data_IF_648481991022
#
_entry.id   IF_648481991022
#
_cell.length_a   1.000
_cell.length_b   1.000
_cell.length_c   1.000
_cell.angle_alpha   90.00
_cell.angle_beta   90.00
_cell.angle_gamma   90.00
#
_symmetry.space_group_name_H-M   'P 1'
#
loop_
_entity.id
_entity.type
_entity.pdbx_description
1 polymer ?
#
# COMPACT_ATOMS: atom_id res chain seq x y z
N UNK A 1 1.34 -22.37 7.27
CA UNK A 1 1.77 -20.90 8.48
C UNK A 1 1.91 -19.82 7.05
N UNK A 2 1.25 -18.83 7.93
CA UNK A 2 0.81 -18.09 6.69
C UNK A 2 1.42 -16.30 6.90
N UNK A 3 2.33 -16.24 6.36
CA UNK A 3 3.01 -14.71 5.70
C UNK A 3 1.78 -13.40 5.89
N UNK A 4 2.21 -12.25 6.34
CA UNK A 4 1.30 -11.20 5.81
C UNK A 4 2.32 -10.21 5.83
N UNK A 5 2.16 -9.06 4.65
CA UNK A 5 2.56 -8.37 4.46
C UNK A 5 1.88 -7.12 4.52
N UNK A 6 2.21 -6.11 5.30
CA UNK A 6 1.87 -4.38 4.42
C UNK A 6 2.95 -3.78 3.49
N UNK A 7 2.01 -3.53 2.53
CA UNK A 7 3.09 -2.80 1.31
C UNK A 7 2.48 -1.21 0.52
N UNK A 8 0.98 -1.11 0.92
CA UNK A 8 0.55 0.23 0.93
C UNK A 8 -0.02 0.44 2.35
N UNK A 9 0.88 1.48 2.46
CA UNK A 9 0.80 2.68 3.72
C UNK A 9 -0.33 3.22 3.71
N UNK A 10 -0.68 3.90 4.37
CA UNK A 10 -2.42 5.03 4.40
C UNK A 10 -1.57 6.17 3.54
N UNK A 11 -2.79 6.95 3.36
CA UNK A 11 -2.35 8.31 2.87
C UNK A 11 -1.84 9.03 3.87
N UNK A 12 -1.65 8.59 5.14
CA UNK A 12 -0.59 9.88 5.66
C UNK A 12 0.76 8.89 5.86
N UNK A 13 1.42 8.07 5.06
CA UNK A 13 2.76 8.46 4.91
C UNK A 13 3.11 8.98 3.64
N UNK A 14 2.18 9.11 2.72
CA UNK A 14 2.36 9.50 1.42
C UNK A 14 2.32 11.57 2.00
N UNK A 15 1.87 11.72 2.98
CA UNK A 15 2.51 13.01 3.62
C UNK A 15 3.55 13.15 4.03
N UNK A 16 4.63 11.85 3.88
CA UNK A 16 5.92 12.13 4.55
C UNK A 16 5.70 11.80 5.94
N UNK A 17 4.53 11.63 6.48
CA UNK A 17 4.20 11.18 8.18
C UNK A 17 4.54 9.70 8.53
N UNK A 18 5.61 8.98 8.77
CA UNK A 18 5.62 7.83 8.77
C UNK A 18 5.38 7.75 10.55
N UNK A 19 4.48 6.75 10.68
CA UNK A 19 3.74 6.55 12.14
C UNK A 19 3.19 5.51 12.16
N UNK A 20 3.35 4.47 13.38
CA UNK A 20 2.94 3.86 13.89
C UNK A 20 1.26 3.94 13.95
N UNK A 21 0.56 2.84 13.07
CA UNK A 21 -0.70 3.33 13.42
C UNK A 21 -1.30 2.89 14.59
N UNK A 22 -0.65 2.00 15.63
CA UNK A 22 -0.90 1.86 16.35
C UNK A 22 -0.84 2.99 17.97
N UNK A 23 0.13 3.69 17.31
CA UNK A 23 0.88 4.63 18.01
C UNK A 23 0.00 5.73 18.59
N UNK A 24 0.10 6.19 20.08
CA UNK A 24 -1.15 7.34 20.75
C UNK A 24 -1.17 8.53 19.53
N UNK A 25 0.03 8.79 19.11
CA UNK A 25 -0.23 9.57 17.85
C UNK A 25 -1.49 9.72 16.97
N UNK A 26 -1.50 8.47 16.20
CA UNK A 26 -2.64 8.31 14.89
C UNK A 26 -3.48 8.36 16.04
N UNK A 27 -3.75 7.68 16.46
CA UNK A 27 -5.09 7.63 17.51
C UNK A 27 -5.41 8.66 18.21
N UNK A 28 -4.79 9.53 18.73
CA UNK A 28 -4.86 11.01 18.80
C UNK A 28 -5.60 11.99 18.01
N UNK A 29 -4.82 11.79 16.57
CA UNK A 29 -5.44 12.26 15.71
C UNK A 29 -6.34 12.33 14.77
N UNK A 30 -6.73 11.05 14.89
CA UNK A 30 -7.97 10.39 14.61
C UNK A 30 -9.48 10.90 15.47
N UNK A 31 -9.13 10.93 16.60
CA UNK A 31 -10.66 11.22 17.40
C UNK A 31 -10.40 12.76 17.50
N UNK A 32 -9.32 13.38 17.06
CA UNK A 32 -9.64 15.23 17.09
C UNK A 32 -10.19 15.44 15.55
N UNK A 33 -9.98 14.83 14.90
CA UNK A 33 -10.57 14.65 13.18
C UNK A 33 -12.23 14.27 13.27
N UNK A 34 -12.05 13.05 14.29
CA UNK A 34 -13.46 12.84 14.25
C UNK A 34 -14.41 13.24 14.90
N UNK A 35 -14.27 13.97 16.22
CA UNK A 35 -14.83 15.30 17.03
C UNK A 35 -15.01 16.32 16.45
N UNK A 36 -14.14 16.48 15.48
CA UNK A 36 -14.63 18.03 14.26
C UNK A 36 -15.66 17.61 13.64
N UNK A 37 -15.30 16.53 13.31
CA UNK A 37 -16.37 15.95 11.89
C UNK A 37 -17.85 16.34 12.41
N UNK A 38 -17.74 15.41 13.74
CA UNK A 38 -19.41 15.57 14.45
C UNK A 38 -19.40 17.12 14.50
N UNK A 39 -18.84 17.91 15.14
CA UNK A 39 -19.11 19.07 15.52
C UNK A 39 -19.54 20.17 14.10
N UNK A 40 -18.97 20.23 13.07
CA UNK A 40 -19.25 20.68 11.75
C UNK A 40 -20.36 20.11 11.20
N UNK A 41 -20.81 18.92 11.64
CA UNK A 41 -22.23 18.55 11.48
C UNK A 41 -23.19 18.65 12.17
N UNK A 42 -23.18 18.96 13.13
CA UNK A 42 -24.23 19.25 14.70
C UNK A 42 -23.95 20.95 14.51
N UNK A 43 -23.36 21.85 14.21
CA UNK A 43 -23.39 23.32 13.69
C UNK A 43 -24.12 23.38 12.43
N UNK A 44 -23.48 22.53 11.46
CA UNK A 44 -24.42 22.79 10.24
C UNK A 44 -26.22 22.61 10.59
N UNK A 45 -26.14 21.59 10.96
CA UNK A 45 -27.99 21.24 11.25
C UNK A 45 -28.38 22.22 12.09
N UNK A 46 -27.44 22.71 13.19
CA UNK A 46 -28.37 24.13 13.87
C UNK A 46 -28.37 25.39 13.49
N UNK A 47 -27.21 25.80 12.69
CA UNK A 47 -27.40 27.15 12.17
C UNK A 47 -27.86 26.64 10.66
N UNK A 48 -28.71 25.40 10.00
CA UNK A 48 -29.14 25.07 8.65
C UNK A 48 -27.91 25.66 8.05
N UNK A 49 -27.05 25.73 7.64
CA UNK A 49 -25.59 26.14 7.06
C UNK A 49 -25.42 24.69 6.39
N UNK A 50 -25.51 24.56 5.09
CA UNK A 50 -25.13 23.46 3.85
C UNK A 50 -23.70 23.15 3.96
N UNK A 51 -23.22 24.49 4.00
CA UNK A 51 -21.66 24.52 3.96
C UNK A 51 -20.97 23.69 4.53
N UNK A 52 -21.15 23.56 5.96
CA UNK A 52 -20.56 23.13 7.34
C UNK A 52 -21.39 21.50 6.90
N UNK A 53 -22.35 21.59 6.79
CA UNK A 53 -23.11 20.05 6.63
C UNK A 53 -22.23 19.18 5.51
N UNK A 54 -21.93 20.01 4.42
CA UNK A 54 -21.28 18.92 3.16
C UNK A 54 -19.80 18.63 3.48
N UNK A 55 -19.36 20.04 4.24
CA UNK A 55 -17.73 19.58 4.73
C UNK A 55 -17.95 18.41 5.84
N UNK A 56 -18.82 18.36 6.76
CA UNK A 56 -18.85 17.23 7.52
C UNK A 56 -18.87 15.75 6.92
N UNK A 57 -19.75 15.63 6.28
CA UNK A 57 -20.25 14.70 5.69
C UNK A 57 -19.02 14.31 4.68
N UNK A 58 -18.33 15.15 3.52
CA UNK A 58 -17.16 14.77 3.10
C UNK A 58 -16.49 14.12 3.96
N UNK A 59 -15.58 15.16 5.04
CA UNK A 59 -15.35 14.48 6.24
C UNK A 59 -15.44 12.67 6.47
N UNK A 60 -16.78 12.60 7.06
CA UNK A 60 -16.73 11.43 7.18
C UNK A 60 -16.88 10.68 6.78
N UNK A 61 -16.93 10.82 5.20
CA UNK A 61 -16.49 9.49 3.95
C UNK A 61 -15.20 9.48 3.95
N UNK A 62 -14.19 10.33 3.88
CA UNK A 62 -13.10 10.35 3.24
C UNK A 62 -12.09 9.81 4.44
N UNK A 63 -12.22 9.47 6.27
CA UNK A 63 -11.31 9.43 7.07
C UNK A 63 -11.43 7.96 6.96
N UNK A 64 -12.24 6.84 6.40
CA UNK A 64 -12.41 5.44 6.57
C UNK A 64 -11.19 5.00 5.35
N UNK A 65 -11.22 5.81 4.34
CA UNK A 65 -10.46 5.82 3.02
C UNK A 65 -9.15 5.86 3.59
N UNK A 66 -8.58 7.08 4.53
CA UNK A 66 -7.89 6.94 5.06
C UNK A 66 -6.79 6.46 6.16
N UNK A 67 -7.84 4.95 5.88
CA UNK A 67 -7.19 3.77 7.21
C UNK A 67 -7.55 2.64 7.11
N UNK A 68 -7.79 2.80 5.62
CA UNK A 68 -7.52 1.51 4.88
C UNK A 68 -5.72 1.07 4.55
N UNK A 69 -5.30 -0.36 5.23
CA UNK A 69 -4.30 -0.77 4.42
C UNK A 69 -4.71 -1.56 3.57
N UNK A 70 -3.09 -1.81 2.40
CA UNK A 70 -2.95 -2.80 1.78
C UNK A 70 -2.41 -3.84 1.82
N UNK A 71 -2.33 -5.14 2.26
CA UNK A 71 -1.08 -6.40 2.32
C UNK A 71 -1.70 -7.52 1.08
N UNK A 72 -0.54 -8.63 0.94
CA UNK A 72 -0.29 -9.40 0.96
C UNK A 72 -0.13 -10.85 2.06
N UNK A 73 -1.05 -11.55 1.63
CA UNK A 73 -1.20 -12.81 2.56
C UNK A 73 -0.16 -14.14 1.56
N UNK A 74 0.60 -14.81 2.26
CA UNK A 74 1.05 -15.96 1.21
C UNK A 74 0.67 -17.34 2.53
N UNK A 75 0.18 -18.56 1.34
CA UNK A 75 0.48 -19.29 2.11
C UNK A 75 1.42 -20.64 1.70
N UNK A 76 2.67 -21.25 2.15
CA UNK A 76 3.65 -21.56 1.78
C UNK A 76 2.96 -22.78 1.31
N UNK A 77 1.95 -23.24 2.24
CA UNK A 77 1.51 -24.63 2.14
C UNK A 77 0.68 -25.17 0.93
N UNK A 78 -0.23 -24.41 1.03
CA UNK A 78 -0.87 -24.35 -0.64
C UNK A 78 -0.34 -23.54 -1.94
N UNK A 79 0.66 -23.10 -2.01
CA UNK A 79 1.49 -22.57 -2.82
C UNK A 79 0.55 -21.27 -3.53
N UNK A 80 -0.22 -20.58 -2.58
CA UNK A 80 -0.85 -19.54 -2.99
C UNK A 80 -1.13 -18.16 -2.33
N UNK A 81 -1.48 -17.09 -2.75
CA UNK A 81 -1.09 -15.49 -2.35
C UNK A 81 -2.60 -15.10 -2.14
N UNK A 82 -3.09 -13.94 -1.73
CA UNK A 82 -3.82 -12.91 -2.01
C UNK A 82 -3.13 -11.72 -1.47
N UNK A 83 -4.17 -10.61 -1.77
CA UNK A 83 -4.07 -9.53 -1.66
C UNK A 83 -5.43 -9.42 -0.79
N UNK A 84 -4.84 -8.27 0.48
CA UNK A 84 -6.13 -8.35 1.48
C UNK A 84 -6.06 -6.70 1.89
N UNK A 85 -7.55 -6.33 2.19
CA UNK A 85 -7.65 -4.51 2.36
C UNK A 85 -8.01 -5.31 3.97
N UNK A 86 -7.40 -3.88 5.20
CA UNK A 86 -7.45 -3.90 6.39
C UNK A 86 -8.22 -2.96 6.77
N UNK A 87 -8.63 -2.38 7.72
CA UNK A 87 -9.23 -1.52 8.20
C UNK A 87 -9.22 -1.76 9.80
N UNK A 88 -8.42 -1.23 11.12
CA UNK A 88 -8.59 -1.20 11.87
C UNK A 88 -8.13 -2.65 12.38
N UNK A 89 -7.44 -3.80 11.43
CA UNK A 89 -7.21 -5.14 11.58
C UNK A 89 -8.16 -6.04 11.30
N UNK A 90 -9.28 -5.33 11.38
CA UNK A 90 -10.65 -6.13 10.29
C UNK A 90 -10.56 -6.29 8.98
N UNK A 91 -10.13 -7.57 8.47
CA UNK A 91 -10.11 -7.60 7.20
C UNK A 91 -11.01 -7.15 6.28
N UNK A 92 -11.14 -6.52 5.27
CA UNK A 92 -12.15 -6.38 3.99
C UNK A 92 -11.96 -7.32 3.20
N UNK A 93 -12.00 -8.60 2.96
CA UNK A 93 -11.66 -9.60 2.29
C UNK A 93 -12.92 -9.58 1.21
N UNK A 94 -12.26 -9.51 0.05
CA UNK A 94 -13.02 -9.70 -1.16
C UNK A 94 -12.10 -10.54 -2.10
N UNK A 95 -10.91 -10.78 -2.35
CA UNK A 95 -9.71 -11.45 -3.40
C UNK A 95 -9.74 -13.20 -2.86
N UNK A 96 -9.76 -13.83 -4.24
CA UNK A 96 -9.86 -14.91 -4.08
C UNK A 96 -7.82 -15.16 -4.06
N UNK A 97 -7.83 -16.83 -3.64
CA UNK A 97 -6.15 -16.88 -3.36
C UNK A 97 -5.95 -17.14 -4.80
N UNK A 98 -4.57 -17.17 -5.11
CA UNK A 98 -4.14 -16.78 -6.41
C UNK A 98 -3.18 -17.80 -6.37
N UNK A 99 -2.64 -18.51 -7.46
CA UNK A 99 -1.33 -19.38 -7.09
C UNK A 99 0.11 -18.99 -6.96
N UNK A 100 0.59 -18.99 -6.49
CA UNK A 100 2.20 -18.50 -6.39
C UNK A 100 3.35 -19.22 -7.74
N UNK A 101 3.88 -18.88 -8.78
CA UNK A 101 4.63 -19.41 -9.44
C UNK A 101 5.74 -19.86 -8.39
N UNK A 102 6.57 -20.56 -8.62
CA UNK A 102 7.71 -21.55 -7.88
C UNK A 102 8.76 -20.07 -8.05
N UNK A 103 9.15 -20.06 -6.87
CA UNK A 103 10.61 -18.54 -6.36
C UNK A 103 11.54 -19.16 -6.91
N UNK A 104 12.45 -19.31 -7.46
CA UNK A 104 13.56 -19.26 -7.79
C UNK A 104 14.22 -17.88 -7.08
N UNK A 105 13.90 -17.03 -6.91
CA UNK A 105 14.25 -15.77 -6.15
C UNK A 105 13.84 -14.10 -6.28
N UNK A 106 13.94 -13.56 -5.45
CA UNK A 106 12.99 -12.40 -5.56
C UNK A 106 13.88 -11.19 -6.29
N UNK A 107 13.31 -10.04 -6.79
CA UNK A 107 14.23 -8.34 -6.81
C UNK A 107 13.22 -7.61 -6.61
N UNK A 108 14.17 -6.84 -5.65
CA UNK A 108 13.17 -5.13 -5.93
C UNK A 108 13.86 -4.05 -7.18
N UNK A 109 13.30 -3.76 -7.83
CA UNK A 109 13.76 -3.02 -8.97
C UNK A 109 13.58 -1.98 -9.02
N UNK A 110 13.64 -0.74 -9.43
CA UNK A 110 13.71 0.51 -9.66
C UNK A 110 12.91 0.66 -10.73
N UNK A 111 11.86 0.65 -11.23
CA UNK A 111 10.88 0.47 -12.15
C UNK A 111 10.39 2.29 -12.69
N UNK A 112 10.96 2.76 -13.97
CA UNK A 112 10.53 3.73 -14.56
C UNK A 112 8.72 3.58 -15.21
N UNK A 113 7.75 4.28 -14.62
CA UNK A 113 6.50 4.08 -15.43
C UNK A 113 6.29 5.53 -15.89
N UNK A 114 5.20 5.01 -16.51
CA UNK A 114 4.64 6.40 -17.32
C UNK A 114 2.54 6.32 -17.37
N UNK A 115 2.37 7.16 -17.00
CA UNK A 115 0.77 7.75 -16.90
C UNK A 115 0.67 8.36 -17.78
N UNK A 116 -0.60 8.58 -18.83
CA UNK A 116 -0.75 8.98 -19.44
C UNK A 116 -2.39 9.58 -19.18
N UNK A 117 -2.17 11.24 -19.33
CA UNK A 117 -3.06 11.92 -19.03
C UNK A 117 -4.03 12.49 -20.28
N UNK A 118 -5.33 12.66 -20.34
CA UNK A 118 -5.93 13.06 -21.19
C UNK A 118 -5.67 14.60 -21.47
N UNK A 119 -5.48 15.66 -22.40
CA UNK A 119 -5.62 16.55 -22.49
C UNK A 119 -5.91 16.92 -23.62
N UNK A 120 -7.36 17.19 -23.56
CA UNK A 120 -8.39 17.36 -25.07
C UNK A 120 -8.34 16.58 -25.98
N UNK A 121 -7.42 16.73 -27.13
CA UNK A 121 -7.59 16.18 -28.35
C UNK A 121 -6.07 15.13 -28.26
N UNK A 122 -5.28 15.58 -27.22
CA UNK A 122 -4.01 14.88 -27.26
C UNK A 122 -3.65 14.59 -25.84
N UNK A 123 -2.79 13.69 -25.81
CA UNK A 123 -2.18 13.29 -24.69
C UNK A 123 -0.89 13.82 -24.07
N UNK A 124 -1.04 13.83 -22.73
CA UNK A 124 0.47 14.15 -21.75
C UNK A 124 0.83 12.96 -21.18
N UNK A 125 2.03 12.55 -21.52
CA UNK A 125 2.92 11.41 -20.41
C UNK A 125 3.53 12.04 -19.29
N UNK A 126 3.53 11.47 -18.25
CA UNK A 126 3.94 11.91 -16.66
C UNK A 126 4.74 10.84 -16.56
N UNK A 127 5.99 10.96 -16.17
CA UNK A 127 7.27 9.85 -15.76
C UNK A 127 7.14 9.93 -14.36
N UNK A 128 7.17 8.69 -13.69
CA UNK A 128 7.12 8.25 -12.66
C UNK A 128 8.31 7.20 -11.79
N UNK A 129 8.79 7.27 -11.00
CA UNK A 129 9.95 6.03 -10.55
C UNK A 129 8.87 5.77 -9.48
N UNK A 130 9.11 3.82 -9.58
CA UNK A 130 8.38 3.02 -8.06
C UNK A 130 9.48 1.74 -7.84
N UNK A 131 9.42 1.36 -6.67
CA UNK A 131 9.74 -0.33 -6.65
C UNK A 131 9.27 -1.38 -6.93
N UNK A 132 9.30 -2.86 -7.81
CA UNK A 132 8.98 -3.72 -7.83
C UNK A 132 9.57 -4.71 -7.19
N UNK A 133 8.72 -5.33 -6.62
CA UNK A 133 8.71 -6.41 -6.07
C UNK A 133 8.46 -7.77 -6.65
N UNK A 134 9.56 -8.24 -7.55
CA UNK A 134 9.90 -9.66 -8.64
C UNK A 134 9.73 -10.56 -8.00
N UNK A 135 8.61 -11.85 -8.25
CA UNK A 135 9.31 -13.14 -8.42
C UNK A 135 9.97 -13.55 -9.99
N UNK A 136 11.06 -14.24 -9.55
CA UNK A 136 11.59 -14.75 -10.68
C UNK A 136 11.56 -16.18 -10.68
N UNK A 137 11.02 -17.04 -11.35
CA UNK A 137 10.80 -18.63 -11.83
C UNK A 137 12.29 -19.29 -12.49
N UNK A 138 12.26 -20.37 -12.24
CA UNK A 138 13.45 -21.51 -12.63
C UNK A 138 13.84 -20.87 -14.06
N UNK A 139 12.53 -20.73 -15.14
CA UNK A 139 12.85 -20.25 -16.89
C UNK A 139 13.61 -18.90 -16.60
N UNK A 140 13.33 -18.00 -15.51
CA UNK A 140 13.91 -16.43 -15.36
C UNK A 140 12.94 -15.60 -16.35
N UNK A 141 11.35 -16.67 -15.55
CA UNK A 141 10.59 -15.29 -15.93
C UNK A 141 9.96 -14.72 -14.69
N UNK A 142 9.42 -13.19 -14.99
CA UNK A 142 9.09 -12.52 -13.57
C UNK A 142 7.64 -12.44 -13.49
N UNK A 143 7.28 -12.42 -12.47
CA UNK A 143 5.75 -12.19 -11.67
C UNK A 143 6.24 -10.39 -10.81
N UNK A 144 5.69 -9.48 -11.18
CA UNK A 144 5.62 -8.55 -10.14
C UNK A 144 4.35 -8.85 -9.18
N UNK A 145 4.64 -9.02 -8.27
CA UNK A 145 4.18 -9.11 -6.20
C UNK A 145 2.91 -7.92 -6.45
N UNK A 146 3.41 -6.70 -5.97
CA UNK A 146 3.29 -5.55 -5.80
C UNK A 146 4.19 -4.60 -5.85
N UNK A 147 3.96 -3.49 -5.72
CA UNK A 147 4.82 -2.16 -6.29
C UNK A 147 4.73 -1.27 -4.51
N UNK A 148 5.69 -0.68 -4.71
CA UNK A 148 6.06 0.44 -3.11
C UNK A 148 6.54 1.61 -4.04
N UNK A 149 6.12 3.06 -3.62
CA UNK A 149 6.72 4.45 -4.35
C UNK A 149 8.04 4.29 -4.01
N UNK A 150 8.58 5.33 -4.65
CA UNK A 150 9.91 5.92 -4.93
C UNK A 150 10.45 6.16 -3.62
N UNK A 151 9.72 6.69 -2.44
CA UNK A 151 10.49 7.24 -1.51
C UNK A 151 10.41 6.30 -0.51
N UNK A 152 9.96 5.01 -0.48
CA UNK A 152 10.16 3.82 0.31
C UNK A 152 10.90 2.78 -0.20
N UNK A 153 12.54 3.22 -0.40
CA UNK A 153 13.18 1.98 -0.74
C UNK A 153 13.09 1.41 1.05
N UNK A 154 13.34 1.38 1.81
CA UNK A 154 14.02 0.41 2.67
C UNK A 154 12.62 -0.16 2.92
N UNK A 155 10.96 0.38 2.87
CA UNK A 155 10.01 -0.67 3.13
C UNK A 155 10.65 -2.17 2.09
N UNK A 156 10.48 -1.06 1.05
CA UNK A 156 10.56 -2.78 -0.28
C UNK A 156 11.74 -3.19 0.03
N UNK A 157 13.02 -2.95 0.62
CA UNK A 157 13.48 -3.97 0.79
C UNK A 157 13.48 -5.13 1.89
N UNK A 158 12.63 -4.74 3.07
CA UNK A 158 11.87 -4.94 4.29
C UNK A 158 11.26 -5.99 3.55
N UNK A 159 10.38 -5.63 2.60
CA UNK A 159 8.90 -6.78 2.58
C UNK A 159 9.56 -7.62 1.58
N UNK A 160 10.94 -7.40 0.77
CA UNK A 160 11.70 -8.44 -0.06
C UNK A 160 12.20 -9.14 1.03
N UNK A 161 12.86 -8.92 2.09
CA UNK A 161 13.45 -9.58 3.07
C UNK A 161 13.02 -10.83 3.25
N UNK A 162 11.52 -10.15 4.21
CA UNK A 162 10.38 -11.10 4.86
C UNK A 162 10.32 -12.10 3.75
N UNK A 163 9.90 -11.62 2.68
CA UNK A 163 9.10 -12.95 1.53
C UNK A 163 10.23 -13.61 1.58
N UNK A 164 11.49 -13.91 1.19
CA UNK A 164 12.51 -14.35 0.92
C UNK A 164 12.72 -15.26 2.11
N UNK A 165 12.86 -14.40 3.03
CA UNK A 165 13.34 -15.70 4.69
C UNK A 165 12.16 -16.46 4.49
N UNK A 166 10.45 -16.49 4.64
CA UNK A 166 9.37 -16.92 4.34
C UNK A 166 9.56 -18.24 3.22
N UNK A 167 10.06 -17.83 2.16
CA UNK A 167 10.06 -18.87 1.16
C UNK A 167 11.81 -19.50 1.45
N UNK A 168 12.72 -19.50 1.90
CA UNK A 168 13.90 -19.94 1.95
C UNK A 168 14.66 -19.46 0.77
N UNK A 169 14.28 -18.28 -0.07
CA UNK A 169 15.13 -17.99 -1.08
C UNK A 169 15.99 -16.92 -1.07
N UNK A 170 16.71 -16.66 -1.58
CA UNK A 170 17.54 -15.41 -2.07
C UNK A 170 16.76 -14.27 -2.89
N UNK A 171 17.37 -13.00 -2.31
CA UNK A 171 16.71 -11.91 -3.04
C UNK A 171 17.86 -10.77 -3.36
N UNK A 172 17.99 -10.19 -4.72
CA UNK A 172 18.67 -9.09 -5.34
C UNK A 172 17.62 -7.60 -5.14
N UNK A 173 19.10 -6.53 -4.92
CA UNK A 173 19.07 -5.69 -4.49
C UNK A 173 19.04 -5.09 -6.13
N UNK A 174 17.92 -4.69 -6.95
CA UNK A 174 18.21 -4.51 -8.59
C UNK A 174 17.84 -2.73 -8.40
N UNK A 175 17.85 -2.13 -7.16
CA UNK A 175 17.36 -0.52 -7.13
C UNK A 175 18.82 0.36 -7.65
N UNK A 176 19.65 0.14 -7.56
CA UNK A 176 20.93 0.25 -7.91
C UNK A 176 21.65 -0.05 -9.28
N UNK A 177 22.67 0.51 -9.98
CA UNK A 177 23.54 0.25 -11.02
C UNK A 177 24.25 -0.75 -10.62
N UNK A 178 24.96 -1.14 -9.25
CA UNK A 178 25.45 -2.42 -8.85
C UNK A 178 24.29 -3.23 -8.32
N UNK A 179 24.30 -4.29 -9.44
CA UNK A 179 23.09 -5.00 -7.96
C UNK A 179 24.01 -6.24 -6.96
N UNK A 180 23.31 -6.34 -6.05
CA UNK A 180 23.44 -6.62 -4.64
C UNK A 180 22.68 -8.26 -4.55
N UNK A 181 23.49 -9.22 -4.29
CA UNK A 181 22.62 -10.13 -3.73
C UNK A 181 22.64 -10.05 -2.01
N UNK A 182 21.67 -10.46 -1.41
CA UNK A 182 21.33 -9.70 -0.08
C UNK A 182 20.80 -11.20 0.96
#
# INVERSE_FOLDING_TARGET
MILKIIFEETLFEMLNVIYDKNSLEIKTFLVVISLLTIFLISLGIYINNNLCLVIGISMLVNIPFLLIEKGIEFDKKENKYRFFKSLFGFKLIKNKWLVLPNIKYLSVYKAKKTQEAPMGVNYNYTYYFIYEINIFDENQHYFTLFKIDITHLKHALFCAKEIANYFNTSFIDATTTEHKWL
#
